data_IF_767823917781
#
_entry.id   IF_767823917781
#
_cell.length_a   1.000
_cell.length_b   1.000
_cell.length_c   1.000
_cell.angle_alpha   90.00
_cell.angle_beta   90.00
_cell.angle_gamma   90.00
#
_symmetry.space_group_name_H-M   'P 1'
#
loop_
_entity.id
_entity.type
_entity.pdbx_description
1 polymer ?
#
# COMPACT_ATOMS: atom_id res chain seq x y z
N UNK A 1 -71.12 -94.54 184.95
CA UNK A 1 -71.45 -95.73 186.12
C UNK A 1 -71.06 -95.31 187.78
N UNK A 2 -71.61 -95.21 188.80
CA UNK A 2 -73.15 -95.96 188.77
C UNK A 2 -72.88 -97.33 189.67
N UNK A 3 -73.29 -98.17 190.40
CA UNK A 3 -73.65 -97.28 191.47
C UNK A 3 -73.15 -98.69 193.08
N UNK A 4 -73.67 -97.72 194.36
CA UNK A 4 -73.83 -98.59 195.47
C UNK A 4 -72.76 -99.95 195.54
N UNK A 5 -72.81 -100.43 196.75
CA UNK A 5 -73.06 -100.52 198.31
C UNK A 5 -73.20 -101.76 198.47
N UNK A 6 -72.98 -102.31 200.48
CA UNK A 6 -73.54 -101.53 201.53
C UNK A 6 -72.93 -102.67 202.52
N UNK A 7 -72.38 -101.91 204.01
CA UNK A 7 -72.69 -102.54 205.38
C UNK A 7 -72.01 -103.64 206.10
N UNK A 8 -72.13 -104.18 207.50
CA UNK A 8 -72.86 -104.80 207.97
C UNK A 8 -71.21 -105.66 208.92
N UNK A 9 -71.35 -106.39 209.83
CA UNK A 9 -71.80 -105.79 211.71
C UNK A 9 -70.87 -106.80 212.26
N UNK A 10 -71.19 -106.34 214.05
CA UNK A 10 -70.69 -106.80 214.92
C UNK A 10 -71.04 -108.09 215.32
N UNK A 11 -70.72 -109.21 215.44
CA UNK A 11 -71.00 -110.42 216.01
C UNK A 11 -70.04 -111.42 216.89
N UNK A 12 -70.69 -112.07 218.05
CA UNK A 12 -69.75 -113.08 218.85
C UNK A 12 -70.87 -113.45 219.43
N UNK A 13 -70.73 -114.64 220.86
CA UNK A 13 -69.57 -115.34 221.04
C UNK A 13 -69.51 -116.80 220.86
N UNK A 14 -68.76 -117.50 220.91
CA UNK A 14 -68.48 -119.35 222.05
C UNK A 14 -69.01 -120.18 221.05
N UNK A 15 -68.41 -121.65 221.24
CA UNK A 15 -66.86 -122.05 221.63
C UNK A 15 -66.31 -123.42 221.41
N UNK A 16 -65.30 -123.27 221.53
CA UNK A 16 -64.48 -124.69 221.52
C UNK A 16 -64.97 -126.07 220.81
N UNK A 17 -64.16 -126.27 219.84
CA UNK A 17 -63.29 -127.62 220.03
C UNK A 17 -62.29 -128.03 218.65
N UNK A 18 -60.84 -128.03 219.29
CA UNK A 18 -60.12 -128.76 218.84
C UNK A 18 -59.57 -128.42 217.27
N UNK A 19 -58.01 -129.12 216.80
CA UNK A 19 -57.58 -128.25 215.18
C UNK A 19 -57.47 -129.54 214.33
N UNK A 20 -58.01 -129.10 213.05
CA UNK A 20 -57.24 -129.61 211.78
C UNK A 20 -56.92 -128.50 210.68
N UNK A 21 -58.19 -127.49 210.10
CA UNK A 21 -58.03 -126.53 209.47
C UNK A 21 -56.99 -125.14 209.17
N UNK A 22 -56.86 -124.79 209.55
CA UNK A 22 -56.24 -123.58 210.24
C UNK A 22 -54.81 -123.96 209.03
N UNK A 23 -54.47 -124.71 208.78
CA UNK A 23 -53.28 -124.76 207.83
C UNK A 23 -53.12 -125.29 206.47
N UNK A 24 -54.28 -125.54 206.13
CA UNK A 24 -55.66 -125.50 205.06
C UNK A 24 -55.56 -124.22 204.24
N UNK A 25 -56.16 -123.29 205.38
CA UNK A 25 -56.49 -121.66 204.74
C UNK A 25 -55.41 -121.03 204.08
N UNK A 26 -54.02 -121.06 204.87
CA UNK A 26 -53.29 -120.48 204.64
C UNK A 26 -51.99 -120.83 203.50
N UNK A 27 -52.67 -121.86 202.96
CA UNK A 27 -51.63 -122.17 201.51
C UNK A 27 -52.70 -121.96 200.44
N UNK A 28 -53.51 -121.37 200.52
CA UNK A 28 -54.82 -121.04 199.76
C UNK A 28 -54.50 -119.67 199.23
N UNK A 29 -54.78 -118.72 200.67
CA UNK A 29 -54.11 -117.43 200.25
C UNK A 29 -52.65 -117.44 199.55
N UNK A 30 -51.51 -117.89 199.85
CA UNK A 30 -50.38 -117.97 199.93
C UNK A 30 -50.63 -117.60 198.34
N UNK A 31 -51.34 -118.90 197.55
CA UNK A 31 -51.39 -119.52 196.76
C UNK A 31 -51.95 -118.39 195.50
N UNK A 32 -52.73 -117.47 196.26
CA UNK A 32 -53.57 -116.47 195.60
C UNK A 32 -52.65 -115.03 195.19
N UNK A 33 -51.63 -114.97 196.49
CA UNK A 33 -50.74 -114.26 196.00
C UNK A 33 -50.01 -113.90 195.08
N UNK A 34 -49.51 -115.26 194.81
CA UNK A 34 -48.60 -115.25 193.57
C UNK A 34 -49.10 -114.67 192.52
N UNK A 35 -50.56 -115.68 192.19
CA UNK A 35 -51.34 -115.10 191.08
C UNK A 35 -51.83 -113.58 190.87
N UNK A 36 -51.55 -113.12 191.70
CA UNK A 36 -51.53 -111.39 192.11
C UNK A 36 -50.75 -110.73 191.37
N UNK A 37 -49.26 -111.09 192.02
CA UNK A 37 -48.50 -110.67 191.63
C UNK A 37 -48.20 -110.70 190.25
N UNK A 38 -48.09 -112.25 189.15
CA UNK A 38 -48.09 -112.00 188.02
C UNK A 38 -48.92 -111.22 187.35
N UNK A 39 -49.85 -111.04 187.66
CA UNK A 39 -50.88 -110.28 187.31
C UNK A 39 -51.04 -108.80 187.20
N UNK A 40 -50.32 -107.86 188.35
CA UNK A 40 -49.30 -107.00 188.54
C UNK A 40 -47.77 -106.77 187.67
N UNK A 41 -47.06 -107.27 187.43
CA UNK A 41 -46.25 -107.92 186.66
C UNK A 41 -46.90 -107.60 185.08
N UNK A 42 -47.71 -108.73 184.58
CA UNK A 42 -48.34 -108.30 183.45
C UNK A 42 -49.19 -107.42 183.17
N UNK A 43 -49.81 -106.17 184.25
CA UNK A 43 -50.27 -105.09 183.59
C UNK A 43 -49.10 -103.64 184.07
N UNK A 44 -47.93 -104.02 184.61
CA UNK A 44 -46.97 -103.32 184.14
C UNK A 44 -46.13 -103.80 183.23
N UNK A 45 -45.98 -104.34 182.42
CA UNK A 45 -45.31 -104.58 181.53
C UNK A 45 -46.26 -104.44 180.30
N UNK A 46 -47.35 -104.14 180.34
CA UNK A 46 -48.71 -104.05 179.26
C UNK A 46 -48.73 -102.69 179.18
N UNK A 47 -49.12 -101.58 180.47
CA UNK A 47 -48.28 -99.88 180.92
C UNK A 47 -47.12 -99.79 180.01
N UNK A 48 -45.97 -100.55 180.18
CA UNK A 48 -44.47 -100.05 179.60
C UNK A 48 -44.59 -100.20 177.98
N UNK A 49 -45.30 -101.02 177.51
CA UNK A 49 -45.28 -101.45 175.80
C UNK A 49 -46.57 -100.22 175.39
N UNK A 50 -48.02 -99.80 176.40
CA UNK A 50 -48.43 -99.25 175.82
C UNK A 50 -47.79 -97.33 175.73
N UNK A 51 -46.53 -96.99 176.98
CA UNK A 51 -46.28 -95.76 176.91
C UNK A 51 -44.85 -95.78 175.28
N UNK A 52 -44.26 -96.74 175.06
CA UNK A 52 -43.86 -97.41 174.18
C UNK A 52 -44.05 -97.01 172.89
N UNK A 53 -45.74 -97.63 172.90
CA UNK A 53 -46.41 -96.81 171.63
C UNK A 53 -46.75 -95.59 171.39
N UNK A 54 -47.12 -95.02 172.38
CA UNK A 54 -47.23 -93.83 172.85
C UNK A 54 -46.18 -92.50 172.28
N UNK A 55 -44.73 -92.96 172.70
CA UNK A 55 -43.68 -92.27 172.32
C UNK A 55 -43.16 -92.57 170.95
N UNK A 56 -43.15 -93.85 170.22
CA UNK A 56 -43.09 -93.84 168.73
C UNK A 56 -44.30 -93.14 168.09
N UNK A 57 -45.36 -93.04 168.35
CA UNK A 57 -46.67 -92.53 167.16
C UNK A 57 -46.11 -90.87 167.62
N UNK A 58 -46.32 -90.81 169.04
CA UNK A 58 -45.37 -88.68 168.87
C UNK A 58 -44.13 -89.12 167.67
N UNK A 59 -43.11 -89.44 167.98
CA UNK A 59 -41.98 -89.22 166.87
C UNK A 59 -42.14 -89.59 165.69
N UNK A 60 -43.06 -90.34 165.49
CA UNK A 60 -43.99 -90.57 163.81
C UNK A 60 -44.26 -89.12 163.46
N UNK A 61 -45.46 -88.78 164.54
CA UNK A 61 -46.01 -87.30 164.07
C UNK A 61 -45.27 -85.84 164.10
N UNK A 62 -44.13 -86.10 164.68
CA UNK A 62 -43.05 -85.04 164.67
C UNK A 62 -42.58 -85.08 163.56
N UNK A 63 -42.25 -86.24 162.59
CA UNK A 63 -40.99 -86.44 161.73
C UNK A 63 -42.34 -85.87 160.47
N UNK A 64 -43.61 -86.37 160.34
CA UNK A 64 -44.61 -85.90 158.96
C UNK A 64 -44.54 -84.34 159.43
N UNK A 65 -44.71 -83.93 160.36
CA UNK A 65 -45.02 -82.37 160.66
C UNK A 65 -43.33 -81.74 159.77
N UNK A 66 -42.24 -81.91 160.49
CA UNK A 66 -41.03 -81.80 159.82
C UNK A 66 -41.16 -81.90 158.11
N UNK A 67 -42.04 -82.66 157.68
CA UNK A 67 -41.73 -83.59 156.36
C UNK A 67 -42.87 -82.53 155.97
N UNK A 68 -44.01 -81.62 156.03
CA UNK A 68 -45.09 -80.69 155.95
C UNK A 68 -43.99 -79.79 155.91
N UNK A 69 -43.35 -79.29 157.10
CA UNK A 69 -42.63 -78.03 156.94
C UNK A 69 -41.49 -77.50 155.68
N UNK A 70 -40.94 -78.78 155.55
CA UNK A 70 -39.76 -78.85 154.61
C UNK A 70 -40.72 -78.95 153.05
N UNK A 71 -41.50 -79.78 153.22
CA UNK A 71 -42.36 -79.40 151.91
C UNK A 71 -42.63 -77.92 151.07
N UNK A 72 -43.68 -77.51 152.40
CA UNK A 72 -43.92 -76.46 152.67
C UNK A 72 -43.21 -74.76 152.09
N UNK A 73 -41.84 -75.15 152.51
CA UNK A 73 -40.87 -74.39 152.72
C UNK A 73 -39.94 -74.82 151.20
N UNK A 74 -39.97 -75.86 150.68
CA UNK A 74 -39.58 -75.75 149.19
C UNK A 74 -39.92 -75.51 148.17
N UNK A 75 -41.66 -75.67 148.42
CA UNK A 75 -42.83 -74.87 147.58
C UNK A 75 -42.83 -74.01 147.71
N UNK A 76 -42.54 -72.83 148.62
CA UNK A 76 -42.09 -71.81 148.87
C UNK A 76 -41.50 -71.12 147.97
N UNK A 77 -40.19 -71.99 148.06
CA UNK A 77 -38.98 -71.48 146.83
C UNK A 77 -39.34 -71.97 146.00
N UNK A 78 -39.64 -73.12 145.39
CA UNK A 78 -40.20 -72.91 143.63
C UNK A 78 -40.75 -71.80 143.02
N UNK A 79 -42.11 -71.83 144.22
CA UNK A 79 -43.20 -70.69 143.93
C UNK A 79 -42.09 -69.42 143.53
N UNK A 80 -41.68 -69.16 144.26
CA UNK A 80 -40.22 -67.58 144.15
C UNK A 80 -39.33 -67.91 143.16
N UNK A 81 -38.72 -68.91 142.60
CA UNK A 81 -37.95 -69.22 141.31
C UNK A 81 -38.77 -69.19 140.58
N UNK A 82 -39.72 -69.67 140.17
CA UNK A 82 -40.61 -69.72 138.82
C UNK A 82 -41.32 -68.50 138.77
N UNK A 83 -41.54 -67.73 139.90
CA UNK A 83 -42.13 -66.36 139.88
C UNK A 83 -40.80 -65.76 138.94
N UNK A 84 -39.62 -65.71 139.49
CA UNK A 84 -38.06 -64.71 139.28
C UNK A 84 -38.67 -65.08 137.66
N UNK A 85 -38.10 -67.06 137.59
CA UNK A 85 -38.21 -67.39 135.43
C UNK A 85 -39.18 -66.30 134.91
N UNK A 86 -40.40 -66.23 135.36
CA UNK A 86 -41.31 -65.47 135.04
C UNK A 86 -41.28 -64.33 134.17
N UNK A 87 -41.45 -63.40 135.74
CA UNK A 87 -40.48 -62.54 135.70
C UNK A 87 -39.69 -61.85 134.30
N UNK A 88 -38.62 -62.77 134.24
CA UNK A 88 -37.06 -62.88 133.92
C UNK A 88 -37.71 -63.12 132.21
N UNK A 89 -38.52 -63.82 132.02
CA UNK A 89 -39.16 -64.42 130.37
C UNK A 89 -39.95 -63.21 129.91
N UNK A 90 -40.77 -62.41 130.64
CA UNK A 90 -41.60 -61.37 130.37
C UNK A 90 -41.02 -60.00 129.78
N UNK A 91 -39.75 -59.97 130.53
CA UNK A 91 -38.90 -59.17 130.51
C UNK A 91 -37.53 -59.28 129.12
N UNK A 92 -37.43 -60.15 129.07
CA UNK A 92 -36.70 -60.70 127.71
C UNK A 92 -37.58 -60.90 126.46
N UNK A 93 -38.89 -61.04 126.83
CA UNK A 93 -39.74 -61.18 125.50
C UNK A 93 -40.27 -59.84 125.45
N UNK A 94 -40.15 -58.64 126.25
CA UNK A 94 -40.62 -57.00 125.84
C UNK A 94 -39.12 -56.45 124.95
N UNK A 95 -37.95 -57.26 125.74
CA UNK A 95 -36.40 -56.71 124.96
C UNK A 95 -36.28 -56.89 123.58
N UNK A 96 -36.67 -58.77 123.21
CA UNK A 96 -37.00 -59.01 122.14
C UNK A 96 -38.12 -58.43 121.09
N UNK A 97 -39.10 -57.87 121.68
CA UNK A 97 -39.84 -57.20 120.93
C UNK A 97 -39.58 -55.40 120.43
N UNK A 98 -38.58 -54.83 121.51
CA UNK A 98 -38.43 -53.69 121.14
C UNK A 98 -36.94 -53.90 120.21
N UNK A 99 -36.06 -55.30 120.63
CA UNK A 99 -35.30 -55.74 119.05
C UNK A 99 -35.74 -55.86 117.62
N UNK A 100 -36.69 -56.48 117.57
CA UNK A 100 -37.36 -56.66 116.42
C UNK A 100 -37.95 -55.26 116.01
N UNK A 101 -38.79 -54.61 116.62
CA UNK A 101 -38.93 -53.08 116.16
C UNK A 101 -38.07 -52.10 115.87
N UNK A 102 -36.72 -52.02 116.51
CA UNK A 102 -35.40 -51.41 116.24
C UNK A 102 -34.93 -52.27 115.10
N UNK A 103 -34.96 -53.63 114.65
CA UNK A 103 -34.55 -54.00 113.49
C UNK A 103 -35.80 -53.99 112.15
N UNK A 104 -36.66 -53.40 112.73
CA UNK A 104 -37.81 -53.49 111.29
C UNK A 104 -37.91 -51.68 111.04
N UNK A 105 -37.49 -50.77 112.07
CA UNK A 105 -37.21 -49.46 112.01
C UNK A 105 -35.83 -49.28 110.85
N UNK A 106 -34.76 -49.77 111.21
CA UNK A 106 -33.31 -49.97 110.19
C UNK A 106 -33.71 -50.77 109.39
N UNK A 107 -34.10 -51.43 109.40
CA UNK A 107 -34.70 -52.03 107.54
C UNK A 107 -35.54 -50.97 107.23
N UNK A 108 -36.26 -50.42 107.43
CA UNK A 108 -37.41 -49.71 106.87
C UNK A 108 -36.37 -48.10 106.47
N UNK A 109 -35.76 -47.90 107.22
CA UNK A 109 -34.84 -47.12 107.38
C UNK A 109 -33.68 -46.99 105.96
N UNK A 110 -33.30 -48.27 105.73
CA UNK A 110 -31.97 -48.41 104.62
C UNK A 110 -33.05 -48.98 103.14
N UNK A 111 -34.05 -49.31 103.35
CA UNK A 111 -34.77 -49.34 102.27
C UNK A 111 -35.35 -47.78 101.92
N UNK A 112 -35.75 -47.09 102.45
CA UNK A 112 -35.66 -45.44 101.98
C UNK A 112 -34.52 -44.80 101.62
N UNK A 113 -33.35 -45.33 102.16
CA UNK A 113 -32.16 -44.82 101.42
C UNK A 113 -31.61 -45.77 100.15
N UNK A 114 -32.20 -46.88 100.25
CA UNK A 114 -32.11 -47.30 98.48
C UNK A 114 -33.19 -46.72 97.61
N UNK A 115 -34.22 -46.48 98.07
CA UNK A 115 -35.14 -45.82 97.23
C UNK A 115 -34.78 -44.29 96.72
N UNK A 116 -34.49 -43.85 97.66
CA UNK A 116 -33.76 -42.53 97.71
C UNK A 116 -32.14 -42.40 96.52
N UNK A 117 -31.58 -43.38 96.69
CA UNK A 117 -30.29 -43.53 95.86
C UNK A 117 -30.96 -43.93 94.40
N UNK A 118 -31.74 -44.93 94.71
CA UNK A 118 -32.33 -45.34 93.25
C UNK A 118 -33.34 -43.85 92.37
N UNK A 119 -33.90 -43.72 92.92
CA UNK A 119 -34.55 -42.22 92.22
C UNK A 119 -33.72 -40.73 92.15
N UNK A 120 -32.98 -40.88 92.89
CA UNK A 120 -31.63 -39.43 92.33
C UNK A 120 -31.17 -40.53 91.05
N UNK A 121 -30.44 -41.64 91.26
CA UNK A 121 -30.37 -41.95 90.05
C UNK A 121 -30.69 -41.97 88.71
N UNK A 122 -31.79 -42.25 88.68
CA UNK A 122 -33.22 -42.25 87.29
C UNK A 122 -33.29 -40.77 87.45
N UNK A 123 -33.50 -40.05 88.40
CA UNK A 123 -33.54 -38.77 88.37
C UNK A 123 -32.00 -38.03 87.44
N UNK A 124 -31.03 -38.45 88.03
CA UNK A 124 -29.86 -38.27 86.95
C UNK A 124 -29.90 -38.61 85.77
N UNK A 125 -30.16 -39.48 85.36
CA UNK A 125 -29.96 -40.04 83.67
C UNK A 125 -30.97 -39.90 83.39
N UNK A 126 -32.24 -39.25 83.65
CA UNK A 126 -33.32 -38.13 83.26
C UNK A 126 -32.52 -36.83 82.63
N UNK A 127 -32.26 -36.54 83.19
CA UNK A 127 -31.69 -34.99 83.10
C UNK A 127 -30.49 -35.07 81.99
N UNK A 128 -29.18 -36.43 82.10
CA UNK A 128 -28.58 -36.37 81.17
C UNK A 128 -28.81 -36.67 79.81
N UNK A 129 -30.51 -37.60 80.03
CA UNK A 129 -31.29 -37.80 78.23
C UNK A 129 -31.88 -36.57 77.71
N UNK A 130 -32.25 -35.54 78.58
CA UNK A 130 -32.77 -34.38 78.52
C UNK A 130 -31.96 -33.24 77.80
N UNK A 131 -30.81 -33.11 78.89
CA UNK A 131 -29.58 -32.30 78.07
C UNK A 131 -29.31 -33.05 76.70
N UNK A 132 -28.89 -34.29 76.64
CA UNK A 132 -28.59 -35.17 75.58
C UNK A 132 -29.43 -35.06 74.11
N UNK A 133 -30.31 -34.82 74.30
CA UNK A 133 -32.00 -34.77 73.43
C UNK A 133 -31.91 -32.78 73.26
N UNK A 134 -31.97 -32.03 74.04
CA UNK A 134 -31.74 -30.36 73.57
C UNK A 134 -30.12 -30.22 72.86
N UNK A 135 -29.48 -31.35 73.23
CA UNK A 135 -27.86 -31.13 72.49
C UNK A 135 -28.13 -31.07 71.11
N UNK A 136 -28.69 -32.29 70.65
CA UNK A 136 -28.94 -33.37 69.45
C UNK A 136 -30.13 -32.23 68.87
N UNK A 137 -30.98 -31.58 69.06
CA UNK A 137 -31.94 -30.79 68.65
C UNK A 137 -31.02 -29.22 68.77
N UNK A 138 -30.21 -28.94 69.22
CA UNK A 138 -29.62 -27.69 68.62
C UNK A 138 -28.60 -27.87 68.18
N UNK A 139 -27.70 -28.68 67.29
CA UNK A 139 -26.84 -29.44 66.59
C UNK A 139 -27.82 -29.87 65.15
N UNK A 140 -28.98 -30.08 65.42
CA UNK A 140 -30.18 -30.52 64.11
C UNK A 140 -30.60 -28.44 63.65
N UNK A 141 -30.83 -28.14 64.60
CA UNK A 141 -31.14 -26.78 64.25
C UNK A 141 -29.95 -25.80 63.09
N UNK A 142 -28.73 -26.06 64.22
CA UNK A 142 -27.38 -25.50 63.15
C UNK A 142 -27.14 -26.35 62.03
N UNK A 143 -27.09 -27.44 62.06
CA UNK A 143 -27.07 -28.30 60.82
C UNK A 143 -27.96 -27.09 59.32
N UNK A 144 -29.62 -27.88 59.72
CA UNK A 144 -30.58 -27.31 58.83
C UNK A 144 -30.18 -25.39 58.65
N UNK A 145 -29.50 -24.45 59.51
CA UNK A 145 -29.32 -23.51 59.77
C UNK A 145 -28.27 -23.39 58.23
N UNK A 146 -27.69 -23.97 58.60
CA UNK A 146 -26.04 -24.11 56.80
C UNK A 146 -26.63 -24.59 56.17
N UNK A 147 -27.29 -25.84 55.98
CA UNK A 147 -27.79 -26.43 55.00
C UNK A 147 -28.70 -25.38 54.06
N UNK A 148 -29.92 -23.88 54.90
CA UNK A 148 -30.16 -23.42 54.10
C UNK A 148 -29.53 -22.30 53.82
N UNK A 149 -28.23 -21.72 54.69
CA UNK A 149 -27.28 -20.79 54.25
C UNK A 149 -27.11 -21.26 52.81
N UNK A 150 -26.24 -22.85 52.70
CA UNK A 150 -25.50 -23.39 51.33
C UNK A 150 -26.38 -23.44 50.10
N UNK A 151 -27.59 -23.07 50.57
CA UNK A 151 -28.44 -23.47 49.45
C UNK A 151 -28.94 -22.08 48.57
N UNK A 152 -28.64 -21.10 49.54
CA UNK A 152 -28.60 -19.18 49.42
C UNK A 152 -27.22 -18.74 49.15
N UNK A 153 -26.36 -19.97 48.84
CA UNK A 153 -25.26 -19.07 48.31
C UNK A 153 -25.28 -20.08 46.46
N UNK A 154 -25.59 -21.25 47.05
CA UNK A 154 -25.76 -21.73 45.29
C UNK A 154 -26.63 -21.05 44.26
N UNK A 155 -27.72 -20.70 44.97
CA UNK A 155 -29.15 -19.74 44.37
C UNK A 155 -28.05 -18.54 43.92
N UNK A 156 -27.51 -18.09 44.78
CA UNK A 156 -26.84 -16.43 44.47
C UNK A 156 -25.70 -16.93 43.41
N UNK A 157 -24.60 -17.72 43.12
CA UNK A 157 -23.79 -18.13 42.32
C UNK A 157 -24.21 -18.78 40.94
N UNK A 158 -25.14 -19.47 41.05
CA UNK A 158 -25.76 -19.70 39.51
C UNK A 158 -26.33 -19.03 39.30
N UNK A 159 -27.22 -17.80 39.66
CA UNK A 159 -28.03 -16.70 39.85
C UNK A 159 -26.72 -15.80 38.66
N UNK A 160 -25.57 -15.38 39.44
CA UNK A 160 -24.52 -14.51 38.92
C UNK A 160 -23.99 -15.07 38.13
N UNK A 161 -23.81 -16.50 38.10
CA UNK A 161 -23.27 -17.15 36.43
C UNK A 161 -24.12 -17.14 35.20
N UNK A 162 -25.46 -17.08 35.81
CA UNK A 162 -26.36 -17.05 34.06
C UNK A 162 -26.26 -15.23 33.90
N UNK A 163 -26.40 -14.72 35.03
CA UNK A 163 -26.33 -13.42 34.41
C UNK A 163 -24.67 -12.86 33.58
N UNK A 164 -23.70 -13.71 34.18
CA UNK A 164 -22.30 -13.13 33.79
C UNK A 164 -22.41 -13.92 32.32
N UNK A 165 -23.13 -14.84 31.83
CA UNK A 165 -23.38 -15.84 31.09
C UNK A 165 -24.12 -15.36 29.78
N UNK A 166 -25.29 -14.43 30.30
CA UNK A 166 -26.21 -13.34 29.72
C UNK A 166 -25.19 -12.26 28.90
N UNK A 167 -24.21 -11.54 29.99
CA UNK A 167 -23.63 -10.63 29.61
C UNK A 167 -22.21 -10.79 28.59
N UNK A 168 -21.72 -12.34 28.79
CA UNK A 168 -20.73 -12.85 27.65
C UNK A 168 -21.12 -12.90 26.26
N UNK A 169 -22.27 -13.79 26.53
CA UNK A 169 -22.93 -14.00 25.03
C UNK A 169 -23.69 -12.63 24.03
N UNK A 170 -23.94 -11.22 25.00
CA UNK A 170 -24.73 -10.52 24.72
C UNK A 170 -23.40 -9.45 24.05
N UNK A 171 -21.91 -10.11 24.34
CA UNK A 171 -20.90 -9.02 23.93
C UNK A 171 -20.62 -9.48 22.70
N UNK A 172 -20.05 -11.16 22.62
CA UNK A 172 -19.81 -11.79 21.34
C UNK A 172 -21.14 -11.66 20.63
N UNK A 173 -22.08 -10.99 20.93
CA UNK A 173 -23.43 -11.23 19.77
C UNK A 173 -22.88 -9.78 19.43
N UNK A 174 -22.81 -8.74 19.77
CA UNK A 174 -22.48 -7.43 19.63
C UNK A 174 -20.77 -7.46 18.90
N UNK A 175 -20.04 -8.22 18.77
CA UNK A 175 -18.65 -8.35 18.08
C UNK A 175 -18.75 -9.06 16.84
N UNK A 176 -19.87 -9.66 16.85
CA UNK A 176 -20.11 -10.64 15.46
C UNK A 176 -20.71 -9.74 15.00
N UNK A 177 -21.63 -8.43 14.90
CA UNK A 177 -22.32 -7.85 14.02
C UNK A 177 -21.33 -6.57 13.55
N UNK A 178 -20.67 -6.68 14.94
CA UNK A 178 -19.17 -5.67 14.35
C UNK A 178 -18.22 -5.98 13.54
N UNK A 179 -18.29 -7.30 13.26
CA UNK A 179 -17.42 -8.39 11.96
C UNK A 179 -17.88 -8.15 11.11
N UNK A 180 -19.27 -8.86 10.63
CA UNK A 180 -20.17 -8.16 9.76
C UNK A 180 -20.16 -6.72 9.05
N UNK A 181 -20.22 -6.09 9.89
CA UNK A 181 -20.10 -4.10 9.38
C UNK A 181 -18.90 -3.99 9.00
N UNK A 182 -17.68 -4.56 9.41
CA UNK A 182 -16.17 -4.32 8.79
C UNK A 182 -16.03 -5.47 7.97
N UNK A 183 -16.85 -6.76 7.22
CA UNK A 183 -16.52 -7.12 6.08
C UNK A 183 -17.74 -6.12 4.95
N UNK A 184 -18.45 -6.30 5.19
CA UNK A 184 -19.23 -5.23 4.82
C UNK A 184 -18.31 -4.02 3.86
N UNK A 185 -17.92 -3.30 4.38
CA UNK A 185 -16.79 -2.40 4.26
C UNK A 185 -15.56 -2.50 3.62
N UNK A 186 -15.45 -3.89 4.00
CA UNK A 186 -14.15 -4.27 3.18
C UNK A 186 -14.60 -4.72 1.38
N UNK A 187 -15.85 -5.09 1.49
CA UNK A 187 -16.61 -5.68 0.56
C UNK A 187 -16.82 -4.21 -0.40
N UNK A 188 -17.24 -3.33 0.19
CA UNK A 188 -17.69 -1.69 -0.44
C UNK A 188 -16.06 -0.88 -1.07
N UNK A 189 -15.32 -1.79 -0.26
CA UNK A 189 -13.89 -1.40 -0.78
C UNK A 189 -13.29 -1.71 -1.83
N UNK A 190 -13.38 -2.99 -1.87
CA UNK A 190 -12.83 -4.22 -3.15
C UNK A 190 -13.70 -3.47 -4.06
N UNK A 191 -15.04 -3.14 -4.04
CA UNK A 191 -16.06 -2.45 -5.45
C UNK A 191 -15.52 -1.25 -5.72
N UNK A 192 -15.49 -0.22 -4.97
CA UNK A 192 -14.59 1.07 -5.06
C UNK A 192 -13.02 0.98 -5.80
N UNK A 193 -12.11 -0.15 -5.44
CA UNK A 193 -10.86 -0.06 -5.73
C UNK A 193 -11.04 -0.34 -7.23
N UNK A 194 -12.00 -1.94 -7.63
CA UNK A 194 -12.26 -2.35 -9.07
C UNK A 194 -12.56 -1.18 -9.87
N UNK A 195 -13.83 -0.09 -9.51
CA UNK A 195 -14.13 1.15 -10.03
C UNK A 195 -13.14 1.45 -10.62
N UNK A 196 -12.14 2.35 -9.44
CA UNK A 196 -11.05 3.19 -9.68
C UNK A 196 -10.00 2.38 -10.55
N UNK A 197 -9.73 0.83 -10.64
CA UNK A 197 -8.87 0.60 -11.86
C UNK A 197 -9.41 0.23 -13.12
N UNK A 198 -10.68 0.40 -12.98
CA UNK A 198 -11.36 0.35 -14.69
C UNK A 198 -11.41 1.89 -14.71
N UNK A 199 -11.52 2.76 -14.14
CA UNK A 199 -11.36 4.38 -14.71
C UNK A 199 -10.00 4.29 -15.06
N UNK A 200 -8.91 4.49 -14.20
CA UNK A 200 -7.81 4.17 -14.49
C UNK A 200 -7.08 3.88 -16.08
N UNK A 201 -7.74 2.43 -15.94
CA UNK A 201 -7.50 1.78 -17.82
C UNK A 201 -8.01 2.71 -18.55
N UNK A 202 -9.13 3.22 -18.40
CA UNK A 202 -10.05 3.65 -19.41
C UNK A 202 -8.96 5.27 -19.53
N UNK A 203 -8.29 5.95 -19.01
CA UNK A 203 -7.84 7.07 -18.91
C UNK A 203 -6.47 6.82 -19.40
N UNK A 204 -5.67 5.21 -19.29
CA UNK A 204 -4.62 5.39 -19.77
C UNK A 204 -4.87 5.20 -21.38
N UNK A 205 -5.87 4.58 -21.31
CA UNK A 205 -6.34 4.20 -22.54
C UNK A 205 -6.66 5.61 -23.64
N UNK A 206 -7.11 6.84 -23.21
CA UNK A 206 -7.21 7.48 -23.53
C UNK A 206 -5.65 8.61 -23.92
N UNK A 207 -4.77 8.38 -23.08
CA UNK A 207 -3.32 9.17 -22.58
C UNK A 207 -2.92 8.57 -24.36
N UNK A 208 -3.00 7.14 -24.21
CA UNK A 208 -2.42 6.75 -25.73
C UNK A 208 -2.75 7.11 -26.69
N UNK A 209 -4.30 7.38 -26.93
CA UNK A 209 -4.56 7.39 -28.03
C UNK A 209 -4.54 9.23 -28.44
N UNK A 210 -4.14 9.67 -27.50
CA UNK A 210 -3.44 11.35 -27.90
C UNK A 210 -2.15 10.63 -27.88
N UNK A 211 -1.35 10.40 -27.54
CA UNK A 211 0.17 10.31 -28.08
C UNK A 211 0.13 9.48 -29.27
N UNK A 212 -0.37 8.37 -29.48
CA UNK A 212 -0.48 8.26 -30.77
C UNK A 212 -1.13 9.47 -32.33
N UNK A 213 -2.00 10.33 -31.68
CA UNK A 213 -2.73 10.82 -32.66
C UNK A 213 -1.75 12.31 -32.73
N UNK A 214 -0.93 12.81 -31.60
CA UNK A 214 0.19 13.58 -31.99
C UNK A 214 1.15 12.99 -32.43
N UNK A 215 1.99 11.99 -32.09
CA UNK A 215 2.60 11.24 -33.01
C UNK A 215 2.77 11.40 -34.28
N UNK A 216 1.36 11.28 -34.97
CA UNK A 216 1.22 11.00 -36.25
C UNK A 216 1.01 12.54 -37.13
N UNK A 217 0.54 13.84 -35.82
CA UNK A 217 0.08 14.81 -36.30
C UNK A 217 1.61 15.77 -36.33
N UNK A 218 2.57 15.38 -35.75
CA UNK A 218 4.20 15.77 -35.68
C UNK A 218 4.60 14.87 -37.50
N UNK A 219 4.82 13.88 -37.23
CA UNK A 219 5.04 12.46 -38.67
C UNK A 219 4.65 13.57 -39.89
N UNK A 220 3.02 13.96 -39.95
CA UNK A 220 2.52 14.71 -41.42
C UNK A 220 3.04 16.24 -41.34
N UNK A 221 3.07 16.95 -40.34
CA UNK A 221 3.95 17.94 -40.59
C UNK A 221 5.19 17.85 -40.82
N UNK A 222 6.32 16.48 -40.25
CA UNK A 222 7.38 16.64 -40.74
C UNK A 222 7.43 16.20 -42.32
N UNK A 223 6.47 14.89 -42.56
CA UNK A 223 6.78 15.36 -44.31
C UNK A 223 6.37 16.40 -44.96
N UNK A 224 6.06 17.10 -44.34
CA UNK A 224 5.25 18.33 -45.58
C UNK A 224 6.32 19.07 -44.86
N UNK A 225 6.99 19.57 -44.06
CA UNK A 225 8.42 20.24 -44.45
C UNK A 225 9.69 19.81 -45.32
N UNK A 226 9.73 18.38 -45.05
CA UNK A 226 10.81 17.50 -45.80
C UNK A 226 10.52 18.00 -47.24
N UNK A 227 8.76 18.18 -48.23
CA UNK A 227 8.20 17.98 -49.23
C UNK A 227 8.34 19.61 -49.31
N UNK A 228 8.67 20.70 -48.61
CA UNK A 228 8.79 21.95 -48.77
C UNK A 228 10.06 22.28 -48.90
N UNK A 229 10.94 21.78 -48.38
CA UNK A 229 12.69 21.51 -48.50
C UNK A 229 13.29 20.69 -49.63
N UNK A 230 12.61 20.15 -50.00
CA UNK A 230 12.63 19.35 -51.60
C UNK A 230 12.48 20.23 -52.56
N UNK A 231 11.28 21.02 -53.00
CA UNK A 231 10.48 22.21 -53.34
C UNK A 231 11.64 23.78 -53.62
N UNK A 232 11.98 23.80 -52.72
CA UNK A 232 12.65 24.84 -52.42
C UNK A 232 14.33 24.64 -52.90
N UNK A 233 14.81 23.57 -52.08
CA UNK A 233 15.79 22.90 -53.08
C UNK A 233 16.13 22.52 -54.50
N UNK A 234 14.65 22.38 -55.02
CA UNK A 234 14.53 22.38 -56.74
C UNK A 234 14.61 23.59 -57.36
N UNK A 235 13.68 24.52 -56.30
CA UNK A 235 13.55 25.61 -57.26
C UNK A 235 15.12 26.77 -56.98
N UNK A 236 15.74 26.16 -55.89
CA UNK A 236 17.10 26.97 -55.83
C UNK A 236 18.34 26.32 -56.73
N UNK A 237 18.22 24.90 -57.47
CA UNK A 237 19.10 24.41 -58.57
C UNK A 237 18.55 25.31 -59.72
N UNK A 238 17.12 25.51 -59.58
CA UNK A 238 16.59 25.99 -61.36
C UNK A 238 17.28 27.41 -61.37
N UNK A 239 17.13 28.42 -60.11
CA UNK A 239 18.01 29.70 -60.23
C UNK A 239 18.93 29.83 -60.48
N UNK A 240 19.46 28.44 -60.11
CA UNK A 240 21.35 28.60 -60.11
C UNK A 240 22.10 28.47 -61.42
N UNK A 241 20.71 27.81 -62.22
CA UNK A 241 20.36 27.28 -63.51
C UNK A 241 20.19 28.27 -64.29
N UNK A 242 19.70 29.07 -64.12
CA UNK A 242 19.24 30.23 -65.00
C UNK A 242 20.49 31.73 -64.61
N UNK A 243 20.73 31.39 -63.23
CA UNK A 243 22.00 32.27 -63.43
C UNK A 243 23.02 32.07 -63.80
N UNK A 244 23.58 30.60 -64.30
CA UNK A 244 24.81 30.49 -64.68
C UNK A 244 24.27 30.94 -66.53
N UNK A 245 23.48 30.37 -66.63
CA UNK A 245 22.69 30.95 -68.35
C UNK A 245 22.97 31.86 -68.54
N UNK A 246 22.29 32.86 -67.67
CA UNK A 246 22.23 34.19 -68.39
C UNK A 246 23.81 34.76 -67.59
N UNK A 247 24.77 34.43 -67.07
CA UNK A 247 26.10 34.91 -66.77
C UNK A 247 26.60 34.09 -68.44
N UNK A 248 26.55 33.04 -68.88
CA UNK A 248 27.16 32.88 -69.86
C UNK A 248 26.73 33.62 -71.25
N UNK A 249 25.31 34.07 -71.23
CA UNK A 249 25.00 35.10 -72.34
C UNK A 249 25.56 36.69 -71.96
N UNK A 250 25.64 37.14 -70.92
CA UNK A 250 26.96 38.04 -70.21
C UNK A 250 27.72 38.20 -70.89
N UNK A 251 28.92 36.99 -70.41
CA UNK A 251 29.93 36.77 -71.27
C UNK A 251 29.94 36.82 -72.82
N UNK A 252 28.81 36.38 -73.72
CA UNK A 252 28.76 36.48 -74.91
C UNK A 252 28.66 37.58 -75.48
N UNK A 253 27.77 38.49 -74.42
CA UNK A 253 27.28 40.17 -75.01
C UNK A 253 28.57 40.99 -74.98
N UNK A 254 29.32 40.77 -73.66
CA UNK A 254 30.69 41.42 -73.57
C UNK A 254 31.90 41.24 -74.53
N UNK A 255 31.64 39.76 -75.13
CA UNK A 255 32.80 39.68 -76.22
C UNK A 255 32.22 40.40 -77.30
N UNK A 256 31.19 40.13 -78.13
CA UNK A 256 30.85 40.82 -78.86
C UNK A 256 30.54 42.40 -78.86
N UNK A 257 30.48 42.91 -77.36
CA UNK A 257 30.71 44.53 -77.24
C UNK A 257 31.91 44.76 -77.63
N UNK A 258 33.31 44.14 -76.92
CA UNK A 258 34.98 44.03 -77.45
C UNK A 258 34.94 44.16 -78.75
N UNK A 259 34.33 43.23 -79.57
CA UNK A 259 34.45 43.00 -81.03
C UNK A 259 33.58 44.12 -81.59
N UNK A 260 32.69 45.07 -81.66
CA UNK A 260 31.73 46.11 -81.61
C UNK A 260 33.00 46.97 -82.06
N UNK A 261 33.29 47.51 -80.37
CA UNK A 261 34.38 48.53 -79.79
C UNK A 261 35.52 48.55 -81.03
N UNK A 262 36.04 47.42 -80.78
CA UNK A 262 37.39 47.22 -82.14
C UNK A 262 37.20 47.46 -83.41
N UNK A 263 36.29 47.46 -83.96
CA UNK A 263 35.58 47.82 -85.55
C UNK A 263 34.99 48.93 -85.24
N UNK A 264 35.01 49.96 -84.38
CA UNK A 264 34.76 51.09 -84.53
C UNK A 264 36.06 51.77 -84.32
N UNK A 265 36.70 51.47 -83.43
CA UNK A 265 38.25 51.86 -83.44
C UNK A 265 38.86 51.36 -84.75
N UNK A 266 38.63 50.78 -85.78
CA UNK A 266 39.33 50.69 -86.97
C UNK A 266 38.69 51.22 -88.03
N UNK A 267 37.35 51.80 -87.90
CA UNK A 267 36.70 53.07 -88.64
C UNK A 267 36.98 54.11 -88.63
N UNK A 268 37.58 53.98 -86.98
CA UNK A 268 37.81 56.11 -87.04
C UNK A 268 39.26 56.11 -87.19
N UNK A 269 40.00 55.00 -87.23
CA UNK A 269 41.21 54.87 -88.07
C UNK A 269 41.21 55.43 -89.78
N UNK A 270 40.37 54.52 -90.67
CA UNK A 270 39.63 54.87 -91.70
C UNK A 270 39.31 55.78 -91.96
N UNK A 271 38.57 56.69 -91.49
CA UNK A 271 37.95 57.40 -91.60
C UNK A 271 39.56 59.07 -91.13
N UNK A 272 40.49 58.69 -90.24
CA UNK A 272 41.20 59.64 -90.24
C UNK A 272 42.52 59.52 -91.43
N UNK A 273 42.77 58.34 -91.54
CA UNK A 273 43.66 58.44 -93.07
C UNK A 273 43.00 58.76 -94.46
N UNK A 274 41.34 58.52 -94.49
CA UNK A 274 40.47 59.23 -95.41
C UNK A 274 40.47 60.73 -95.40
N UNK A 275 40.72 61.58 -94.29
CA UNK A 275 40.92 63.23 -94.32
C UNK A 275 42.22 63.39 -94.45
N UNK A 276 43.33 62.75 -94.23
CA UNK A 276 44.65 62.79 -94.61
C UNK A 276 44.70 62.95 -95.78
N UNK A 277 43.92 61.75 -96.67
CA UNK A 277 44.38 61.55 -97.80
C UNK A 277 43.73 62.80 -98.69
N UNK A 278 42.34 63.56 -98.11
CA UNK A 278 41.64 64.45 -98.61
C UNK A 278 42.22 65.84 -98.96
N UNK A 279 42.98 66.33 -97.44
CA UNK A 279 43.81 67.24 -97.72
C UNK A 279 45.07 67.15 -98.79
N UNK A 280 45.45 65.95 -99.57
CA UNK A 280 46.54 65.67 -99.89
C UNK A 280 45.48 66.38 -101.73
N UNK A 281 44.49 65.55 -101.88
CA UNK A 281 43.70 66.09 -103.13
C UNK A 281 43.12 67.88 -103.59
N UNK A 282 43.34 68.43 -101.59
CA UNK A 282 42.99 69.54 -101.67
C UNK A 282 43.99 70.19 -102.09
N UNK A 283 45.42 70.15 -102.12
CA UNK A 283 46.35 70.58 -102.30
C UNK A 283 46.83 70.25 -103.70
N UNK A 284 46.84 69.60 -104.41
CA UNK A 284 46.95 68.91 -105.34
C UNK A 284 46.32 69.87 -106.63
N UNK A 285 44.75 69.88 -106.16
CA UNK A 285 43.77 70.99 -107.01
C UNK A 285 44.12 72.37 -107.08
N UNK A 286 44.89 72.80 -105.65
CA UNK A 286 45.56 74.20 -105.42
C UNK A 286 46.80 74.39 -106.69
N UNK A 287 47.02 73.49 -106.83
CA UNK A 287 48.34 74.04 -107.79
C UNK A 287 48.16 73.67 -109.14
N UNK A 288 47.04 72.77 -109.26
CA UNK A 288 46.41 72.79 -110.94
C UNK A 288 46.03 74.36 -111.07
N UNK A 289 45.02 75.14 -109.79
CA UNK A 289 44.88 76.29 -110.19
C UNK A 289 45.47 77.29 -110.62
N UNK A 290 46.74 77.12 -109.93
CA UNK A 290 47.46 78.46 -110.20
C UNK A 290 48.22 78.20 -111.36
N UNK A 291 48.76 77.02 -111.84
CA UNK A 291 49.44 76.29 -113.40
C UNK A 291 48.16 77.00 -114.35
N UNK A 292 47.41 76.93 -114.33
CA UNK A 292 46.08 77.35 -115.19
C UNK A 292 46.16 78.81 -115.65
N UNK A 293 45.57 79.45 -114.23
CA UNK A 293 46.53 81.08 -113.95
C UNK A 293 47.71 81.61 -114.62
N UNK A 294 48.59 80.74 -114.22
CA UNK A 294 49.84 81.45 -115.28
C UNK A 294 49.76 81.35 -116.90
N UNK A 295 49.35 80.29 -117.44
CA UNK A 295 48.70 80.34 -118.60
C UNK A 295 47.95 81.29 -119.37
N UNK A 296 46.84 81.63 -118.40
CA UNK A 296 45.72 82.39 -118.95
C UNK A 296 46.67 83.78 -118.63
N UNK A 297 47.45 84.58 -117.86
CA UNK A 297 47.87 85.48 -117.79
C UNK A 297 49.20 85.45 -118.98
N UNK A 298 50.17 84.69 -118.83
CA UNK A 298 50.73 84.79 -120.72
C UNK A 298 50.42 84.62 -121.55
N UNK A 299 48.84 83.65 -122.15
CA UNK A 299 48.27 83.99 -123.21
C UNK A 299 47.80 85.75 -123.56
N UNK A 300 47.31 86.04 -122.32
CA UNK A 300 46.65 87.24 -122.60
C UNK A 300 48.11 88.46 -123.01
N UNK A 301 48.75 87.93 -122.47
CA UNK A 301 50.21 88.84 -122.67
C UNK A 301 50.48 88.70 -124.42
N UNK A 302 50.82 87.58 -124.89
CA UNK A 302 51.02 87.53 -126.29
C UNK A 302 50.09 87.78 -127.38
N UNK A 303 48.77 87.55 -126.86
CA UNK A 303 48.00 88.38 -128.07
C UNK A 303 47.45 89.69 -127.35
N UNK A 304 47.91 90.66 -126.26
CA UNK A 304 48.27 91.72 -126.93
C UNK A 304 49.49 92.37 -127.88
N UNK A 305 50.59 91.96 -127.48
CA UNK A 305 51.51 92.12 -128.60
C UNK A 305 51.19 91.50 -129.63
N UNK A 306 50.95 91.03 -129.92
CA UNK A 306 50.42 90.36 -131.23
C UNK A 306 49.78 91.70 -131.96
N UNK A 307 48.70 91.86 -131.61
CA UNK A 307 47.36 93.20 -131.59
C UNK A 307 48.31 94.19 -131.97
N UNK A 308 49.50 94.62 -131.51
CA UNK A 308 49.97 96.05 -131.79
C UNK A 308 50.82 95.61 -133.18
N UNK A 309 51.02 94.47 -132.81
CA UNK A 309 52.24 94.45 -134.54
C UNK A 309 51.24 94.38 -135.44
N UNK A 310 49.96 93.96 -135.60
CA UNK A 310 49.09 93.80 -136.63
C UNK A 310 48.76 95.13 -136.83
N UNK A 311 48.46 96.14 -135.99
CA UNK A 311 47.98 97.71 -136.37
C UNK A 311 48.95 98.65 -136.51
N UNK A 312 50.50 98.11 -136.39
CA UNK A 312 51.66 98.91 -137.12
C UNK A 312 51.33 98.64 -138.43
N UNK A 313 51.61 97.11 -139.07
CA UNK A 313 52.21 96.56 -140.17
C UNK A 313 50.72 96.92 -140.96
N UNK A 314 49.45 96.91 -140.73
CA UNK A 314 48.44 97.58 -141.96
C UNK A 314 48.63 99.07 -141.84
N UNK A 315 49.11 100.16 -140.57
CA UNK A 315 49.30 101.74 -141.38
C UNK A 315 50.50 101.32 -142.08
N UNK A 316 51.39 101.03 -142.05
CA UNK A 316 52.80 101.32 -143.01
C UNK A 316 52.09 100.21 -144.42
N UNK A 317 51.37 99.46 -144.58
CA UNK A 317 50.43 98.96 -145.91
C UNK A 317 50.00 100.41 -146.51
N UNK A 318 48.88 101.16 -145.62
CA UNK A 318 48.09 101.94 -146.03
C UNK A 318 48.98 103.47 -146.20
N UNK A 319 49.89 103.47 -146.12
CA UNK A 319 50.71 104.69 -146.33
C UNK A 319 51.72 104.08 -147.14
N UNK A 320 51.66 103.03 -148.00
CA UNK A 320 52.77 102.70 -149.09
C UNK A 320 51.77 102.83 -150.16
N UNK A 321 50.06 102.30 -150.22
CA UNK A 321 49.70 102.27 -151.00
C UNK A 321 49.11 103.86 -151.86
N UNK A 322 49.02 104.81 -150.42
CA UNK A 322 49.28 106.35 -151.00
C UNK A 322 50.10 106.93 -151.54
N UNK A 323 51.73 106.83 -151.67
CA UNK A 323 52.35 106.79 -151.95
C UNK A 323 52.79 106.40 -153.56
N UNK A 324 51.82 105.30 -153.64
CA UNK A 324 52.20 104.44 -155.37
C UNK A 324 50.55 105.08 -155.56
N UNK A 325 49.57 105.49 -155.24
CA UNK A 325 48.26 106.00 -156.14
C UNK A 325 48.84 107.78 -156.25
N UNK A 326 49.59 108.65 -154.87
CA UNK A 326 50.16 109.91 -155.56
C UNK A 326 51.19 109.82 -157.06
N UNK A 327 52.00 108.50 -156.57
CA UNK A 327 53.23 108.47 -158.14
C UNK A 327 52.40 108.47 -159.09
N UNK A 328 51.40 107.44 -159.35
CA UNK A 328 50.54 106.70 -160.64
C UNK A 328 50.20 107.83 -160.94
N UNK A 329 49.12 108.63 -160.26
CA UNK A 329 48.74 110.05 -160.84
C UNK A 329 49.38 111.45 -161.44
N UNK A 330 50.71 111.36 -160.98
CA UNK A 330 51.78 111.87 -161.45
C UNK A 330 52.49 111.55 -162.75
N UNK A 331 52.44 110.31 -162.79
CA UNK A 331 53.09 109.45 -163.84
C UNK A 331 52.30 109.46 -165.04
N UNK A 332 50.87 109.75 -164.82
CA UNK A 332 49.62 109.71 -165.77
C UNK A 332 49.47 111.59 -166.38
N UNK A 333 50.10 112.60 -165.51
CA UNK A 333 49.64 113.18 -165.89
C UNK A 333 50.83 113.92 -166.93
N UNK A 334 52.10 113.37 -166.27
CA UNK A 334 53.26 113.50 -167.28
C UNK A 334 53.31 112.30 -168.87
N UNK A 335 52.96 111.65 -168.76
CA UNK A 335 52.23 110.85 -169.85
C UNK A 335 51.23 111.86 -170.87
N UNK A 336 49.88 112.45 -170.34
CA UNK A 336 49.47 112.73 -171.02
C UNK A 336 49.66 114.31 -171.61
N UNK A 337 50.02 114.64 -171.25
CA UNK A 337 51.13 116.01 -171.85
C UNK A 337 51.91 115.53 -172.62
N UNK A 338 52.94 114.40 -172.38
CA UNK A 338 53.52 113.77 -173.34
C UNK A 338 52.82 113.72 -174.91
N UNK A 339 51.61 112.69 -174.33
CA UNK A 339 50.75 111.98 -176.02
C UNK A 339 49.82 113.24 -176.74
N UNK A 340 49.68 114.27 -175.88
CA UNK A 340 48.99 115.40 -176.68
C UNK A 340 50.20 115.87 -177.42
N UNK A 341 51.33 115.68 -176.97
CA UNK A 341 52.43 116.62 -177.79
C UNK A 341 52.66 115.77 -178.94
N UNK A 342 52.59 114.23 -178.46
CA UNK A 342 53.35 113.57 -179.87
C UNK A 342 51.68 113.02 -180.96
N UNK A 343 50.52 113.51 -180.65
CA UNK A 343 49.28 113.41 -180.70
C UNK A 343 48.96 114.49 -181.79
N UNK A 344 49.88 115.50 -181.59
CA UNK A 344 49.75 116.75 -182.95
C UNK A 344 51.09 115.89 -184.10
N UNK A 345 51.65 115.33 -183.47
CA UNK A 345 53.00 115.36 -184.27
C UNK A 345 52.79 113.61 -185.17
N UNK A 346 51.81 113.08 -184.67
CA UNK A 346 50.97 111.90 -185.51
C UNK A 346 49.90 112.73 -186.72
N UNK A 347 48.59 113.74 -186.02
CA UNK A 347 47.90 114.39 -186.89
C UNK A 347 48.46 114.90 -187.81
N UNK A 348 49.93 114.68 -187.84
CA UNK A 348 50.73 116.14 -189.16
C UNK A 348 51.13 114.86 -190.20
N UNK A 349 51.15 113.26 -189.56
CA UNK A 349 52.42 112.15 -190.71
C UNK A 349 51.39 111.56 -190.52
N UNK A 350 50.29 111.05 -189.97
CA UNK A 350 49.12 110.29 -190.72
C UNK A 350 48.40 110.64 -192.21
N UNK A 351 48.89 111.41 -192.53
CA UNK A 351 48.02 111.52 -194.08
C UNK A 351 48.71 111.17 -194.59
N UNK A 352 49.75 110.74 -194.89
CA UNK A 352 50.66 110.46 -195.73
C UNK A 352 51.16 108.72 -196.22
N UNK A 353 50.38 107.55 -195.01
CA UNK A 353 50.55 106.50 -195.51
C UNK A 353 49.60 105.71 -194.47
N UNK A 354 48.56 105.17 -195.68
CA UNK A 354 48.35 104.17 -196.24
C UNK A 354 48.21 102.86 -195.02
N UNK A 355 46.99 102.18 -194.96
CA UNK A 355 46.28 101.04 -195.30
C UNK A 355 46.87 99.88 -194.69
N UNK A 356 46.33 98.95 -194.32
CA UNK A 356 46.44 97.19 -193.74
C UNK A 356 47.14 97.37 -192.12
N UNK A 357 46.72 96.45 -191.35
CA UNK A 357 45.54 95.63 -191.37
C UNK A 357 45.50 94.82 -190.07
N UNK A 358 44.18 94.25 -189.62
CA UNK A 358 43.89 93.53 -188.48
C UNK A 358 44.54 92.86 -187.70
N UNK A 359 43.99 92.10 -186.21
CA UNK A 359 44.29 90.71 -186.11
C UNK A 359 45.23 90.40 -184.63
N UNK A 360 44.70 89.84 -183.56
CA UNK A 360 45.00 88.46 -182.89
C UNK A 360 45.77 87.98 -181.89
N UNK A 361 45.08 88.11 -180.62
CA UNK A 361 46.04 86.80 -179.94
C UNK A 361 46.87 86.91 -178.75
N UNK A 362 47.47 86.15 -177.25
CA UNK A 362 46.43 85.07 -177.22
C UNK A 362 47.63 84.23 -175.45
N UNK A 363 46.11 83.44 -175.03
CA UNK A 363 46.97 82.29 -173.83
C UNK A 363 47.33 82.74 -172.76
N UNK A 364 46.65 82.38 -171.51
CA UNK A 364 46.88 81.30 -170.46
C UNK A 364 48.44 81.29 -169.58
N UNK A 365 48.27 79.92 -168.67
CA UNK A 365 47.80 78.98 -167.96
C UNK A 365 47.73 79.51 -166.35
N UNK A 366 47.82 78.70 -165.46
CA UNK A 366 47.51 77.13 -165.09
C UNK A 366 47.59 76.73 -163.31
N UNK A 367 47.48 75.25 -162.98
CA UNK A 367 47.25 74.61 -162.01
C UNK A 367 47.30 74.75 -160.35
N UNK A 368 47.05 73.94 -159.29
CA UNK A 368 46.71 72.65 -159.04
C UNK A 368 47.09 71.88 -157.79
N UNK A 369 46.05 71.01 -157.42
CA UNK A 369 46.34 69.76 -156.09
C UNK A 369 46.47 70.15 -154.47
N UNK A 370 46.69 69.51 -153.69
CA UNK A 370 46.44 68.26 -152.90
C UNK A 370 45.88 68.20 -151.89
N UNK A 371 45.46 67.46 -150.97
CA UNK A 371 45.64 65.58 -150.49
C UNK A 371 44.83 65.40 -149.13
N UNK A 372 45.29 64.26 -148.85
CA UNK A 372 44.43 63.31 -147.44
C UNK A 372 45.06 62.41 -146.91
N UNK A 373 45.16 61.25 -145.85
CA UNK A 373 43.36 60.71 -144.71
C UNK A 373 44.01 60.17 -143.64
N UNK A 374 43.15 59.88 -143.00
CA UNK A 374 43.02 58.77 -141.77
C UNK A 374 43.36 59.02 -140.29
N UNK A 375 43.05 57.94 -139.07
CA UNK A 375 41.67 57.17 -139.00
C UNK A 375 41.75 55.99 -137.76
N UNK A 376 40.97 55.57 -137.65
CA UNK A 376 39.83 54.54 -137.07
C UNK A 376 40.06 54.18 -135.53
N UNK A 377 39.32 53.11 -134.67
CA UNK A 377 39.45 52.18 -133.87
C UNK A 377 38.68 52.13 -132.86
N UNK A 378 38.04 50.40 -132.37
CA UNK A 378 36.94 50.42 -131.23
C UNK A 378 36.98 49.73 -129.80
N UNK A 379 35.90 49.34 -129.19
CA UNK A 379 35.70 48.14 -128.25
C UNK A 379 35.99 47.88 -127.00
N UNK A 380 35.20 47.17 -126.29
CA UNK A 380 34.42 46.03 -126.02
C UNK A 380 33.93 45.49 -124.83
N UNK A 381 32.59 45.08 -124.18
CA UNK A 381 32.40 43.85 -123.20
C UNK A 381 32.85 44.59 -121.79
N UNK A 382 31.72 43.95 -120.61
CA UNK A 382 31.27 42.62 -120.33
C UNK A 382 31.59 42.31 -118.90
N UNK A 383 30.86 41.81 -118.05
CA UNK A 383 29.58 40.51 -118.31
C UNK A 383 29.40 40.05 -117.14
N UNK A 384 28.53 39.37 -116.67
CA UNK A 384 28.24 38.16 -115.94
C UNK A 384 27.58 38.88 -113.69
N UNK A 385 26.40 38.08 -113.45
CA UNK A 385 26.22 36.89 -113.31
C UNK A 385 26.75 35.77 -111.97
N UNK A 386 25.85 35.36 -111.28
CA UNK A 386 26.43 34.53 -109.86
C UNK A 386 25.68 33.72 -108.63
N UNK A 387 25.00 32.50 -108.69
CA UNK A 387 24.52 31.84 -107.22
C UNK A 387 25.55 30.50 -107.14
N UNK A 388 24.84 30.68 -105.78
CA UNK A 388 24.09 29.22 -105.25
C UNK A 388 23.78 29.54 -104.01
N UNK A 389 22.59 28.05 -103.99
CA UNK A 389 22.16 27.82 -102.37
C UNK A 389 23.19 26.35 -102.26
N UNK A 390 23.03 25.40 -101.81
CA UNK A 390 21.55 24.69 -100.61
C UNK A 390 21.80 24.22 -99.85
N UNK A 391 21.44 23.65 -98.82
CA UNK A 391 20.08 22.69 -99.24
C UNK A 391 19.39 22.36 -97.28
N UNK A 392 19.01 21.49 -97.26
CA UNK A 392 18.24 20.08 -95.98
C UNK A 392 19.07 19.45 -95.52
N UNK A 393 18.57 18.88 -94.14
CA UNK A 393 18.32 17.28 -93.84
C UNK A 393 17.67 17.32 -92.76
N UNK A 394 17.31 15.97 -92.34
CA UNK A 394 16.03 15.15 -90.87
C UNK A 394 16.94 14.29 -90.72
N UNK A 395 16.56 13.99 -89.01
CA UNK A 395 16.45 12.74 -88.31
C UNK A 395 17.50 12.84 -87.52
N UNK A 396 16.54 11.72 -86.66
CA UNK A 396 17.59 10.69 -85.48
C UNK A 396 17.25 10.86 -84.09
N UNK A 397 16.60 9.47 -83.90
CA UNK A 397 15.80 8.82 -82.81
C UNK A 397 16.54 7.87 -81.88
N UNK A 398 15.90 7.54 -80.31
CA UNK A 398 16.26 6.35 -79.89
C UNK A 398 17.54 6.33 -78.86
N UNK A 399 17.12 6.26 -77.55
CA UNK A 399 17.22 4.81 -76.52
C UNK A 399 18.18 3.99 -76.84
N UNK A 400 18.66 3.95 -75.15
CA UNK A 400 18.86 2.73 -74.24
C UNK A 400 20.33 2.20 -74.38
N UNK A 401 20.57 1.14 -73.71
CA UNK A 401 19.71 0.02 -72.03
C UNK A 401 21.23 0.05 -71.20
N UNK A 402 20.51 -0.49 -69.57
CA UNK A 402 20.62 -1.70 -68.73
C UNK A 402 22.27 -1.34 -68.26
N UNK A 403 22.33 -2.40 -66.77
CA UNK A 403 23.62 -2.29 -66.09
C UNK A 403 23.36 -2.84 -64.73
N UNK A 404 23.58 -4.27 -64.20
CA UNK A 404 23.46 -5.26 -62.73
C UNK A 404 23.90 -4.34 -61.94
N UNK A 405 23.66 -4.64 -60.79
CA UNK A 405 22.81 -6.22 -59.88
C UNK A 405 24.46 -6.23 -58.80
N UNK A 406 24.29 -7.37 -57.98
CA UNK A 406 25.00 -8.00 -56.67
C UNK A 406 25.21 -6.38 -55.73
N UNK A 407 25.74 -6.37 -54.15
CA UNK A 407 25.11 -7.89 -53.74
C UNK A 407 25.85 -8.55 -52.08
N UNK A 408 25.72 -8.16 -51.17
CA UNK A 408 26.20 -8.65 -49.69
C UNK A 408 25.25 -8.67 -48.90
N UNK A 409 25.63 -9.39 -47.37
CA UNK A 409 25.94 -10.36 -46.82
C UNK A 409 26.45 -10.80 -45.63
N UNK A 410 25.93 -11.31 -44.79
CA UNK A 410 26.31 -11.90 -43.59
C UNK A 410 25.37 -11.42 -42.46
N UNK A 411 24.64 -11.65 -41.41
CA UNK A 411 25.64 -13.17 -40.08
C UNK A 411 25.61 -12.44 -38.82
N UNK A 412 25.22 -12.84 -37.32
CA UNK A 412 25.30 -15.17 -37.70
C UNK A 412 24.54 -15.21 -36.07
N UNK A 413 24.25 -16.65 -35.74
CA UNK A 413 23.71 -16.68 -34.81
C UNK A 413 24.86 -16.74 -33.50
N UNK A 414 24.23 -16.56 -31.86
CA UNK A 414 24.14 -16.79 -30.70
C UNK A 414 23.95 -16.43 -29.59
N UNK A 415 23.77 -17.54 -28.96
CA UNK A 415 23.42 -17.60 -27.33
C UNK A 415 24.71 -19.00 -26.99
N UNK A 416 24.22 -19.15 -25.63
CA UNK A 416 24.12 -18.65 -24.19
C UNK A 416 25.40 -18.22 -23.46
N UNK A 417 24.33 -17.34 -22.20
CA UNK A 417 25.36 -17.34 -21.05
C UNK A 417 24.80 -17.22 -19.80
N UNK A 418 25.15 -17.43 -18.96
CA UNK A 418 24.37 -17.46 -17.62
C UNK A 418 25.24 -17.37 -16.10
N UNK A 419 24.94 -16.69 -15.23
CA UNK A 419 25.31 -16.60 -14.10
C UNK A 419 24.01 -15.98 -13.50
N UNK A 420 23.78 -16.57 -11.79
CA UNK A 420 23.76 -17.28 -10.39
C UNK A 420 24.14 -15.21 -9.81
N UNK A 421 23.58 -14.83 -9.13
CA UNK A 421 23.65 -14.01 -7.85
C UNK A 421 23.18 -14.57 -7.02
N UNK A 422 22.75 -15.34 -6.19
CA UNK A 422 22.27 -15.48 -4.24
C UNK A 422 22.91 -14.19 -4.03
N UNK A 423 22.27 -13.60 -3.16
CA UNK A 423 22.20 -12.40 -1.97
C UNK A 423 21.35 -12.61 -1.12
N UNK A 424 21.52 -13.80 -0.04
CA UNK A 424 20.96 -13.41 0.89
C UNK A 424 21.48 -12.70 2.04
N UNK A 425 20.47 -11.57 2.12
CA UNK A 425 20.97 -10.72 2.96
C UNK A 425 19.86 -11.07 4.57
N UNK A 426 20.73 -11.49 5.42
CA UNK A 426 20.37 -12.12 6.78
C UNK A 426 19.96 -10.95 7.89
N UNK A 427 18.85 -10.58 8.13
CA UNK A 427 18.27 -9.30 9.03
C UNK A 427 17.67 -10.28 10.52
N UNK A 428 18.17 -10.58 10.99
CA UNK A 428 17.62 -11.80 12.38
C UNK A 428 18.01 -10.93 13.93
N UNK A 429 17.24 -11.04 14.44
CA UNK A 429 17.27 -10.00 15.74
C UNK A 429 17.11 -9.04 15.93
N UNK A 430 15.94 -9.05 16.58
CA UNK A 430 15.11 -7.60 16.59
C UNK A 430 13.55 -7.53 17.27
N UNK A 431 13.39 -8.60 17.93
CA UNK A 431 11.65 -8.82 18.57
C UNK A 431 11.89 -8.41 20.49
N UNK A 432 11.03 -7.41 20.67
CA UNK A 432 11.77 -6.32 21.99
C UNK A 432 10.80 -7.64 23.06
N UNK A 433 11.28 -7.95 24.42
CA UNK A 433 10.99 -9.01 24.93
C UNK A 433 9.52 -8.78 26.18
N UNK A 434 9.00 -9.51 25.69
CA UNK A 434 7.48 -8.92 26.85
C UNK A 434 7.49 -9.01 28.27
N UNK A 435 7.86 -8.02 28.77
CA UNK A 435 7.71 -7.53 30.51
C UNK A 435 6.09 -7.56 30.72
N UNK A 436 6.02 -9.10 30.86
CA UNK A 436 4.46 -9.49 31.82
C UNK A 436 4.44 -8.76 33.61
N UNK A 437 4.66 -7.28 33.77
CA UNK A 437 4.56 -7.72 35.32
C UNK A 437 2.95 -7.72 36.35
N UNK A 438 3.37 -8.92 36.63
CA UNK A 438 2.04 -8.76 37.67
C UNK A 438 2.49 -8.29 38.78
N UNK A 439 0.92 -7.57 38.87
CA UNK A 439 0.26 -7.55 40.33
C UNK A 439 -1.50 -7.57 40.17
#
# INVERSE_FOLDING_TARGET
>A
MERRSHQNNRGSPRPFHHGAEADRAYRQVHCRNGQISGLEEYRAAFQEERTKFCHSMRKQKDKVKRLEELLSYRDSGLHKENKRLVDTIVEREAEISRLKENVQDAERHHQRQQEDTVTWYETQKQKLSDQHNEAHLVTLNLLQRREEQLLQCEDKFTKSLAEHTLTWESERQAMVMKLKEVEKKRNDRASRNKTLETEFLQMEAQWKRQEETFSKDLADKSHTWETEKQQMETTLNEVTQERNDVAKVTLTLETEFKQVEAKLKQVEKEKDRLAENNLGWETDVKQLEEQVREQEEKLSKDLAQNQESWETDVKQLEEQVREQEEKLSKDLAQNQESWETELHLVETKLNEVTQEKDDLDPEAPEHGDQASPDGDTTGTGGGAEGRPGPEETEHGDQASPDGDTTGTGGGAEGRPGSEETELGNDWSSGFPEIHINKN
#
